data_IF_167213699768
#
_entry.id   IF_167213699768
#
_cell.length_a   1.000
_cell.length_b   1.000
_cell.length_c   1.000
_cell.angle_alpha   90.00
_cell.angle_beta   90.00
_cell.angle_gamma   90.00
#
_symmetry.space_group_name_H-M   'P 1'
#
loop_
_entity.id
_entity.type
_entity.pdbx_description
1 polymer ?
#
# COMPACT_ATOMS: atom_id res chain seq x y z
N UNK A 1 -3.94 8.49 -0.30
CA UNK A 1 -2.37 8.80 0.27
C UNK A 1 -1.76 7.33 0.29
N UNK A 2 -0.84 7.53 -0.55
CA UNK A 2 0.12 5.93 -0.21
C UNK A 2 1.82 6.88 0.28
N UNK A 3 2.30 5.55 1.25
CA UNK A 3 3.67 6.08 1.50
C UNK A 3 4.39 4.33 0.51
N UNK A 4 5.59 5.26 0.05
CA UNK A 4 6.64 3.92 -0.48
C UNK A 4 7.92 3.86 0.19
N UNK A 5 7.64 2.93 1.11
CA UNK A 5 9.17 2.45 1.95
C UNK A 5 9.77 1.36 1.01
N UNK A 6 10.82 2.00 1.66
CA UNK A 6 12.37 0.46 1.30
C UNK A 6 11.95 -0.40 2.77
N UNK A 7 12.13 -1.92 2.66
CA UNK A 7 11.33 -2.76 3.11
C UNK A 7 12.75 -2.50 4.43
N UNK A 8 12.63 -2.51 5.65
CA UNK A 8 13.45 -2.85 7.14
C UNK A 8 14.62 -3.93 6.83
N UNK A 9 13.61 -5.17 6.18
CA UNK A 9 14.25 -6.70 5.89
C UNK A 9 14.65 -6.64 4.92
N UNK A 10 15.84 -7.27 3.85
CA UNK A 10 15.99 -7.29 2.71
C UNK A 10 15.17 -8.76 2.72
N UNK A 11 13.94 -8.98 2.39
CA UNK A 11 13.47 -10.20 1.38
C UNK A 11 13.93 -9.99 0.23
N UNK A 12 14.41 -11.71 -0.19
CA UNK A 12 15.15 -11.48 -1.65
C UNK A 12 13.83 -11.83 -2.73
N UNK A 13 13.82 -11.12 -3.79
CA UNK A 13 12.66 -10.69 -4.80
C UNK A 13 11.76 -9.67 -4.27
N UNK A 14 11.72 -9.03 -3.42
CA UNK A 14 11.12 -7.74 -3.10
C UNK A 14 11.76 -6.34 -2.92
N UNK A 15 12.24 -5.88 -3.87
CA UNK A 15 12.75 -3.97 -4.00
C UNK A 15 11.74 -3.00 -3.43
N UNK A 16 10.67 -2.92 -3.37
CA UNK A 16 10.15 -2.21 -2.65
C UNK A 16 8.45 -2.41 -2.16
N UNK A 17 8.01 -1.54 -1.23
CA UNK A 17 6.70 -2.45 -0.46
C UNK A 17 6.12 -1.27 -0.75
N UNK A 18 4.56 -0.45 -0.92
CA UNK A 18 4.17 0.43 -0.74
C UNK A 18 2.79 0.44 0.16
N UNK A 19 2.41 0.89 1.23
CA UNK A 19 1.16 0.79 1.25
C UNK A 19 0.45 2.01 1.09
N UNK A 20 -0.74 1.95 0.68
CA UNK A 20 -1.88 3.12 0.01
C UNK A 20 -2.93 2.95 1.20
N UNK A 21 -3.52 3.90 1.47
CA UNK A 21 -5.13 3.79 2.16
C UNK A 21 -5.81 4.93 1.15
N UNK A 22 -7.06 4.96 0.87
CA UNK A 22 -8.11 5.06 0.29
C UNK A 22 -9.05 5.15 0.85
N UNK A 23 -9.66 6.20 1.31
CA UNK A 23 -10.98 6.49 1.98
C UNK A 23 -11.61 7.15 1.39
N UNK A 24 -12.97 6.59 0.95
CA UNK A 24 -13.70 7.03 0.06
C UNK A 24 -14.70 7.60 1.04
N UNK A 25 -15.14 9.03 0.66
CA UNK A 25 -15.70 9.47 1.70
C UNK A 25 -16.94 10.24 0.65
N UNK A 26 -17.84 9.12 -0.15
CA UNK A 26 -18.87 10.11 -0.89
C UNK A 26 -19.97 8.82 -1.37
N UNK A 27 -21.32 9.39 -0.55
CA UNK A 27 -22.50 8.55 -0.93
C UNK A 27 -22.77 7.23 -0.15
N UNK A 28 -23.64 7.21 0.59
CA UNK A 28 -24.36 6.01 1.16
C UNK A 28 -23.22 4.75 1.33
N UNK A 29 -21.95 4.21 0.46
CA UNK A 29 -21.13 3.54 0.86
C UNK A 29 -19.82 4.03 1.66
N UNK A 30 -19.73 4.42 2.54
CA UNK A 30 -18.46 4.71 3.39
C UNK A 30 -17.83 3.72 3.41
N UNK A 31 -16.42 3.82 2.94
CA UNK A 31 -15.53 2.53 3.18
C UNK A 31 -14.33 3.07 3.14
N UNK A 32 -13.13 2.60 4.09
CA UNK A 32 -11.59 2.42 3.59
C UNK A 32 -10.97 1.09 3.25
N UNK A 33 -10.21 1.31 1.98
CA UNK A 33 -9.47 -0.02 1.36
C UNK A 33 -7.96 0.53 1.99
N UNK A 34 -7.50 -0.23 2.58
CA UNK A 34 -5.89 -0.57 2.60
C UNK A 34 -5.10 -1.55 1.60
N UNK A 35 -4.83 -0.71 0.70
CA UNK A 35 -3.91 -1.60 -0.44
C UNK A 35 -1.87 -1.75 0.01
N UNK A 36 -1.39 -3.00 -0.14
CA UNK A 36 -0.28 -3.64 -0.49
C UNK A 36 0.04 -3.56 -1.45
N UNK A 37 1.46 -2.84 -1.57
CA UNK A 37 2.05 -3.26 -3.27
C UNK A 37 3.26 -4.06 -2.69
N UNK A 38 3.73 -5.28 -3.03
CA UNK A 38 5.35 -5.60 -3.29
C UNK A 38 5.64 -5.59 -4.80
N UNK A 39 6.55 -4.86 -5.01
CA UNK A 39 7.20 -4.40 -6.63
C UNK A 39 8.27 -5.95 -6.51
N UNK A 40 8.42 -6.57 -7.01
CA UNK A 40 9.11 -7.72 -7.70
C UNK A 40 10.08 -7.35 -9.06
N UNK A 41 11.59 -7.61 -8.56
CA UNK A 41 12.26 -7.11 -10.00
C UNK A 41 13.03 -8.83 -10.38
#
# INVERSE_FOLDING_TARGET
>A
MGWLMTPPVKIPFVVNIGVGMSLNYGSAFKGGSLVLFFNQA
#
